data_IF_592769627919
#
_entry.id   IF_592769627919
#
_cell.length_a   1.000
_cell.length_b   1.000
_cell.length_c   1.000
_cell.angle_alpha   90.00
_cell.angle_beta   90.00
_cell.angle_gamma   90.00
#
_symmetry.space_group_name_H-M   'P 1'
#
loop_
_entity.id
_entity.type
_entity.pdbx_description
1 polymer ?
#
# COMPACT_ATOMS: atom_id res chain seq x y z
N UNK A 1 7.22 2.75 2.41
CA UNK A 1 6.52 0.73 2.89
C UNK A 1 6.92 0.43 1.62
N UNK A 2 6.98 -0.86 1.70
CA UNK A 2 6.71 -1.71 0.19
C UNK A 2 5.82 -2.95 0.97
N UNK A 3 4.89 -3.41 -0.48
CA UNK A 3 4.06 -4.43 0.08
C UNK A 3 4.70 -5.27 -1.20
N UNK A 4 4.99 -6.52 -1.00
CA UNK A 4 5.30 -7.92 -2.02
C UNK A 4 4.27 -8.93 -1.82
N UNK A 5 3.72 -9.12 -3.11
CA UNK A 5 3.31 -10.69 -2.79
C UNK A 5 3.62 -11.68 -3.64
N UNK A 6 3.76 -13.08 -2.74
CA UNK A 6 4.31 -14.16 -3.38
C UNK A 6 3.01 -14.90 -3.79
N UNK A 7 3.16 -15.01 -5.02
CA UNK A 7 2.03 -16.59 -5.30
C UNK A 7 2.86 -17.64 -5.54
N UNK A 8 2.25 -18.58 -4.33
CA UNK A 8 2.72 -19.67 -4.78
C UNK A 8 1.46 -20.66 -5.40
N UNK A 9 2.03 -21.27 -6.29
CA UNK A 9 0.78 -21.67 -7.20
C UNK A 9 1.98 -23.32 -7.95
N UNK A 10 0.88 -24.19 -7.52
CA UNK A 10 0.95 -25.46 -8.15
C UNK A 10 0.12 -25.77 -9.60
N UNK A 11 0.26 -25.25 -10.43
CA UNK A 11 -0.48 -24.73 -12.01
C UNK A 11 0.62 -24.78 -13.12
N UNK A 12 -0.05 -26.27 -13.82
CA UNK A 12 0.71 -26.75 -15.38
C UNK A 12 0.46 -25.97 -16.30
N UNK A 13 -0.31 -25.08 -16.41
CA UNK A 13 -0.47 -24.25 -17.81
C UNK A 13 -0.11 -23.02 -17.32
N UNK A 14 0.39 -22.28 -18.49
CA UNK A 14 1.51 -21.08 -18.79
C UNK A 14 -0.25 -19.96 -18.36
N UNK A 15 -0.94 -20.24 -19.28
CA UNK A 15 -2.62 -18.61 -19.26
C UNK A 15 -3.22 -18.81 -17.95
N UNK A 16 -3.34 -19.87 -17.18
CA UNK A 16 -3.63 -19.59 -15.97
C UNK A 16 -2.70 -18.45 -14.93
N UNK A 17 -1.15 -18.76 -14.85
CA UNK A 17 -0.27 -17.83 -14.12
C UNK A 17 -0.48 -16.06 -14.69
N UNK A 18 -0.61 -16.53 -16.04
CA UNK A 18 -0.81 -15.19 -16.75
C UNK A 18 -1.87 -14.41 -15.98
N UNK A 19 -3.33 -15.00 -16.12
CA UNK A 19 -4.31 -14.57 -15.42
C UNK A 19 -4.28 -13.76 -13.99
N UNK A 20 -4.05 -15.00 -13.14
CA UNK A 20 -3.81 -14.57 -11.99
C UNK A 20 -3.14 -13.68 -11.59
N UNK A 21 -1.40 -13.68 -12.61
CA UNK A 21 -0.76 -12.25 -12.62
C UNK A 21 -1.18 -10.64 -12.81
N UNK A 22 -2.36 -10.55 -13.35
CA UNK A 22 -3.09 -10.13 -13.69
C UNK A 22 -3.75 -9.28 -12.83
N UNK A 23 -4.59 -10.13 -12.39
CA UNK A 23 -5.74 -10.40 -11.28
C UNK A 23 -4.95 -10.04 -10.03
N UNK A 24 -3.69 -9.98 -9.82
CA UNK A 24 -3.40 -9.59 -8.41
C UNK A 24 -2.54 -8.51 -8.86
N UNK A 25 -1.53 -8.25 -9.85
CA UNK A 25 -1.31 -6.80 -10.22
C UNK A 25 -1.94 -5.76 -10.16
N UNK A 26 -3.87 -5.69 -10.43
CA UNK A 26 -4.91 -5.05 -10.59
C UNK A 26 -5.19 -5.08 -9.18
N UNK A 27 -5.29 -5.83 -8.15
CA UNK A 27 -5.72 -6.03 -6.91
C UNK A 27 -4.53 -5.59 -6.12
N UNK A 28 -3.55 -5.11 -6.12
CA UNK A 28 -2.70 -4.71 -5.53
C UNK A 28 -2.55 -3.23 -5.84
N UNK A 29 -2.57 -2.83 -7.26
CA UNK A 29 -3.44 -1.11 -7.58
C UNK A 29 -4.40 -0.99 -6.42
N UNK A 30 -5.65 -1.42 -6.37
CA UNK A 30 -6.32 -0.99 -5.58
C UNK A 30 -6.18 -0.95 -4.03
N UNK A 31 -5.38 -1.80 -3.50
CA UNK A 31 -5.19 -2.21 -2.43
C UNK A 31 -4.28 -0.83 -1.98
N UNK A 32 -3.36 -0.76 -2.74
CA UNK A 32 -2.51 0.69 -2.73
C UNK A 32 -3.14 1.91 -2.60
N UNK A 33 -3.93 2.43 -3.63
CA UNK A 33 -4.65 3.26 -3.49
C UNK A 33 -5.61 3.49 -2.20
N UNK A 34 -6.56 2.10 -1.68
CA UNK A 34 -6.82 2.78 -0.52
C UNK A 34 -6.04 2.58 0.69
N UNK A 35 -4.93 2.26 1.01
CA UNK A 35 -3.73 2.64 1.82
C UNK A 35 -3.62 3.53 2.16
N UNK A 36 -3.06 4.28 0.45
CA UNK A 36 -2.58 5.84 0.16
C UNK A 36 -3.47 6.70 0.40
N UNK A 37 -4.89 6.59 0.26
CA UNK A 37 -6.24 7.17 0.71
C UNK A 37 -6.45 7.27 2.18
N UNK A 38 -5.89 6.14 2.89
CA UNK A 38 -6.61 6.15 4.70
C UNK A 38 -5.20 6.86 5.28
N UNK A 39 -3.82 6.61 4.92
CA UNK A 39 -2.64 7.63 4.92
C UNK A 39 -2.22 8.73 4.65
N UNK A 40 -3.03 9.23 3.20
CA UNK A 40 -3.41 10.50 3.49
C UNK A 40 -4.75 11.48 4.23
N UNK A 41 -5.35 10.50 4.84
CA UNK A 41 -6.32 10.47 6.00
C UNK A 41 -5.85 11.00 6.96
N UNK A 42 -4.88 10.25 7.47
CA UNK A 42 -4.26 9.90 8.77
C UNK A 42 -3.38 10.75 9.15
N UNK A 43 -2.83 11.11 8.04
CA UNK A 43 -1.76 12.16 8.03
C UNK A 43 -1.88 13.61 9.22
N UNK A 44 -0.98 13.53 9.95
CA UNK A 44 -1.09 15.23 11.19
C UNK A 44 -0.86 16.05 9.80
N UNK A 45 -1.90 17.31 10.38
CA UNK A 45 -2.12 17.98 10.08
C UNK A 45 -1.86 19.81 10.61
N UNK A 46 -0.86 19.79 10.31
CA UNK A 46 -0.32 21.20 10.76
C UNK A 46 -0.51 22.53 9.42
N UNK A 47 0.26 21.97 8.14
CA UNK A 47 0.01 22.86 7.27
C UNK A 47 -0.37 21.97 5.95
N UNK A 48 -1.00 20.70 6.37
CA UNK A 48 -1.06 20.13 5.63
C UNK A 48 -0.11 19.35 4.09
N UNK A 49 1.28 19.89 4.19
CA UNK A 49 2.41 20.02 3.14
C UNK A 49 2.51 18.46 3.69
N UNK A 50 2.83 17.42 4.59
CA UNK A 50 3.09 16.05 4.14
C UNK A 50 1.92 15.29 4.22
N UNK A 51 0.47 15.47 3.88
CA UNK A 51 -0.63 15.15 3.66
C UNK A 51 -0.69 14.93 2.09
N UNK A 52 -0.02 16.17 1.29
CA UNK A 52 0.07 16.40 -0.08
C UNK A 52 1.23 15.59 -0.95
N UNK A 53 2.26 15.16 0.17
CA UNK A 53 3.56 14.52 -0.18
C UNK A 53 3.25 13.37 -0.17
N UNK A 54 2.44 12.58 -0.06
CA UNK A 54 1.98 11.25 0.08
C UNK A 54 1.68 10.90 -1.55
N UNK A 55 2.53 9.76 -1.95
CA UNK A 55 2.49 9.26 -2.87
C UNK A 55 2.48 7.52 -3.11
N UNK A 56 2.23 7.37 -4.20
CA UNK A 56 2.11 5.37 -4.10
C UNK A 56 2.45 4.90 -5.65
N UNK A 57 3.01 4.06 -5.83
CA UNK A 57 3.29 3.33 -7.33
C UNK A 57 2.62 1.97 -7.12
N UNK A 58 2.21 1.27 -8.14
CA UNK A 58 2.21 -0.11 -8.64
C UNK A 58 2.87 -0.40 -9.99
N UNK A 59 3.83 -1.35 -9.45
CA UNK A 59 4.12 -1.94 -10.61
C UNK A 59 4.30 -3.63 -10.27
N UNK A 60 3.63 -4.40 -11.25
CA UNK A 60 3.48 -5.77 -11.53
C UNK A 60 3.02 -6.22 -9.98
N UNK A 61 3.69 -7.13 -9.00
CA UNK A 61 3.46 -7.72 -8.08
C UNK A 61 3.91 -7.13 -6.33
N UNK A 62 4.29 -5.68 -6.49
CA UNK A 62 4.81 -4.97 -5.56
C UNK A 62 4.05 -3.28 -5.72
N UNK A 63 3.65 -3.04 -4.38
CA UNK A 63 3.14 -1.86 -4.47
C UNK A 63 3.96 -0.95 -2.89
N UNK A 64 3.96 0.03 -3.27
CA UNK A 64 4.91 1.26 -3.01
C UNK A 64 4.27 2.10 -2.53
N UNK A 65 4.34 3.01 -0.84
CA UNK A 65 3.55 3.87 -0.38
C UNK A 65 4.52 4.75 0.11
N UNK A 66 4.98 5.73 -0.24
CA UNK A 66 5.73 6.79 0.33
C UNK A 66 5.79 8.29 0.28
N UNK A 67 6.08 8.88 1.31
CA UNK A 67 6.05 10.37 1.72
C UNK A 67 7.04 11.59 0.74
N UNK A 68 7.03 12.43 -0.41
CA UNK A 68 8.00 13.38 -0.63
C UNK A 68 8.75 14.50 0.15
N UNK A 69 8.26 14.68 1.61
CA UNK A 69 8.36 15.75 2.52
C UNK A 69 9.46 16.14 3.40
N UNK A 70 10.40 15.03 3.03
CA UNK A 70 11.72 14.44 3.61
C UNK A 70 11.63 14.59 4.82
N UNK A 71 10.31 14.73 5.94
CA UNK A 71 9.91 14.51 6.98
C UNK A 71 8.90 13.59 7.51
N UNK A 72 8.16 12.62 6.38
CA UNK A 72 7.27 11.76 6.66
C UNK A 72 7.44 10.55 7.73
N UNK A 73 8.73 10.48 7.47
CA UNK A 73 9.19 9.26 8.54
C UNK A 73 9.23 9.75 10.30
N UNK A 74 9.96 10.51 10.13
CA UNK A 74 9.80 11.33 11.72
C UNK A 74 8.80 11.41 12.12
N UNK A 75 7.72 11.30 11.55
CA UNK A 75 6.20 11.63 11.98
C UNK A 75 5.52 10.26 12.27
N UNK A 76 6.06 8.97 11.45
CA UNK A 76 5.96 7.63 11.81
C UNK A 76 6.54 7.33 12.86
N UNK A 77 7.93 7.62 13.05
CA UNK A 77 8.65 6.89 14.25
C UNK A 77 8.92 7.79 15.33
N UNK A 78 8.15 9.18 15.31
CA UNK A 78 8.56 9.88 16.61
C UNK A 78 10.26 10.13 15.98
N UNK A 79 10.64 11.10 17.05
CA UNK A 79 12.28 11.99 17.55
C UNK A 79 12.05 12.07 18.64
N UNK A 80 13.53 12.34 19.47
CA UNK A 80 13.72 12.60 21.20
C UNK A 80 13.04 13.41 21.17
N UNK A 81 12.19 14.55 20.43
CA UNK A 81 11.75 15.88 20.77
C UNK A 81 10.27 15.70 20.72
N UNK A 82 9.95 14.79 19.73
CA UNK A 82 8.22 14.56 19.65
C UNK A 82 8.13 13.09 19.50
N UNK A 83 6.95 12.70 19.95
CA UNK A 83 6.32 12.25 19.96
C UNK A 83 5.50 11.20 18.65
N UNK A 84 5.84 9.81 18.21
CA UNK A 84 5.35 9.63 17.08
C UNK A 84 3.40 9.94 16.38
N UNK A 85 3.68 9.63 15.57
CA UNK A 85 2.30 10.50 14.64
C UNK A 85 2.08 9.20 13.68
N UNK A 86 1.97 8.10 13.83
CA UNK A 86 1.98 6.81 12.73
C UNK A 86 0.70 7.20 12.10
N UNK A 87 1.01 6.82 10.47
CA UNK A 87 -0.27 7.24 9.88
C UNK A 87 -0.04 6.28 8.54
N UNK A 88 1.03 5.65 7.95
CA UNK A 88 1.02 4.86 7.82
C UNK A 88 1.23 3.00 7.66
N UNK A 89 1.33 3.06 9.20
CA UNK A 89 1.25 1.93 9.50
C UNK A 89 -0.19 1.35 9.73
N UNK A 90 -0.99 2.35 10.68
CA UNK A 90 -2.52 1.72 10.65
C UNK A 90 -3.21 2.01 9.71
N UNK A 91 -2.76 2.76 8.34
CA UNK A 91 -3.14 2.35 7.36
C UNK A 91 -3.13 1.13 6.24
N UNK A 92 -1.66 0.93 6.49
CA UNK A 92 -1.94 -0.78 6.09
C UNK A 92 -2.33 -1.51 6.59
N UNK A 93 -2.51 -1.58 8.14
CA UNK A 93 -3.49 -2.63 9.11
C UNK A 93 -4.61 -2.43 8.56
N UNK A 94 -5.47 -1.58 8.17
CA UNK A 94 -6.69 -1.41 8.04
C UNK A 94 -7.05 -2.52 6.36
N UNK A 95 -6.25 -2.24 5.29
CA UNK A 95 -6.28 -2.50 4.27
C UNK A 95 -5.65 -3.67 3.52
N UNK A 96 -4.45 -4.18 4.45
CA UNK A 96 -4.03 -5.49 4.35
C UNK A 96 -4.28 -6.86 3.62
N UNK A 97 -5.76 -6.40 4.73
CA UNK A 97 -6.28 -8.12 5.07
C UNK A 97 -7.44 -7.76 3.57
N UNK A 98 -7.76 -6.52 2.63
CA UNK A 98 -8.80 -6.70 1.58
C UNK A 98 -7.86 -7.20 -0.09
N UNK A 99 -6.81 -7.35 0.20
CA UNK A 99 -5.83 -7.98 -0.78
C UNK A 99 -6.49 -9.69 -1.52
N UNK A 100 -6.45 -10.14 -0.60
CA UNK A 100 -6.94 -11.88 -1.24
C UNK A 100 -8.86 -10.91 -1.95
N UNK A 101 -9.50 -10.54 -1.11
CA UNK A 101 -10.80 -10.46 -1.61
C UNK A 101 -10.29 -9.74 -2.87
N UNK A 102 -10.10 -8.62 -3.23
CA UNK A 102 -9.32 -8.01 -4.49
C UNK A 102 -9.07 -9.16 -5.71
N UNK A 103 -8.26 -10.11 -5.53
CA UNK A 103 -7.62 -10.85 -6.17
C UNK A 103 -8.79 -11.92 -6.73
N UNK A 104 -9.49 -12.29 -5.74
CA UNK A 104 -10.66 -13.25 -6.03
C UNK A 104 -12.12 -12.77 -6.37
N UNK A 105 -12.12 -11.12 -6.21
CA UNK A 105 -12.82 -10.42 -7.36
C UNK A 105 -12.72 -10.36 -8.63
N UNK A 106 -11.24 -10.14 -9.16
CA UNK A 106 -10.81 -10.06 -10.57
C UNK A 106 -10.70 -11.17 -11.12
N UNK A 107 -10.53 -12.28 -10.30
CA UNK A 107 -10.69 -13.85 -11.29
C UNK A 107 -11.80 -14.32 -11.54
N UNK A 108 -12.78 -13.73 -11.20
CA UNK A 108 -14.36 -14.15 -11.67
C UNK A 108 -15.17 -13.59 -12.63
#
# INVERSE_FOLDING_TARGET
MKIKSEVKMNLKTKEVINQVNRATEKAIKDVVVDIANDAIKGSPVETGNNRRSIKYEAKGLEGSIYSTSGYGGYLETGTVKMAAQPYFNPALDRNIHKLPSYIKADLR
#
